data_IF_406672853314
#
_entry.id   IF_406672853314
#
_cell.length_a   1.000
_cell.length_b   1.000
_cell.length_c   1.000
_cell.angle_alpha   90.00
_cell.angle_beta   90.00
_cell.angle_gamma   90.00
#
_symmetry.space_group_name_H-M   'P 1'
#
loop_
_entity.id
_entity.type
_entity.pdbx_description
1 polymer ?
#
# COMPACT_ATOMS: atom_id res chain seq x y z
N UNK A 1 18.75 -13.32 50.64
CA UNK A 1 18.39 -12.55 50.52
C UNK A 1 18.69 -11.98 49.34
N UNK A 2 18.50 -12.86 48.18
CA UNK A 2 18.84 -12.75 46.36
C UNK A 2 17.96 -12.04 45.93
N UNK A 3 17.65 -11.11 44.97
CA UNK A 3 17.41 -9.88 44.51
C UNK A 3 17.50 -10.17 42.83
N UNK A 4 16.52 -11.22 42.61
CA UNK A 4 16.32 -11.58 40.98
C UNK A 4 15.62 -9.99 40.32
N UNK A 5 16.76 -9.45 39.19
CA UNK A 5 16.28 -8.54 38.45
C UNK A 5 15.58 -9.26 37.02
N UNK A 6 14.27 -8.99 37.41
CA UNK A 6 13.71 -9.34 35.78
C UNK A 6 13.88 -8.62 34.74
N UNK A 7 14.57 -9.15 33.80
CA UNK A 7 14.72 -7.64 32.01
C UNK A 7 13.35 -7.66 31.66
N UNK A 8 13.16 -6.63 31.20
CA UNK A 8 11.98 -6.06 30.39
C UNK A 8 11.75 -7.38 28.94
N UNK A 9 10.61 -7.64 29.18
CA UNK A 9 10.60 -8.45 28.03
C UNK A 9 9.72 -7.42 26.90
N UNK A 10 10.99 -7.47 25.54
CA UNK A 10 10.94 -6.65 24.86
C UNK A 10 9.39 -7.48 24.15
N UNK A 11 8.26 -6.59 23.52
CA UNK A 11 7.45 -7.62 22.29
C UNK A 11 7.83 -7.70 21.46
N UNK A 12 8.21 -9.39 20.62
CA UNK A 12 8.38 -9.50 19.70
C UNK A 12 6.88 -9.60 18.90
N UNK A 13 7.20 -9.12 18.14
CA UNK A 13 5.72 -9.21 16.76
C UNK A 13 5.34 -7.92 16.10
N UNK A 14 5.96 -7.40 15.21
CA UNK A 14 5.46 -6.77 14.29
C UNK A 14 6.57 -7.21 12.90
N UNK A 15 6.69 -8.26 12.41
CA UNK A 15 7.43 -8.55 11.50
C UNK A 15 6.78 -9.33 10.86
N UNK A 16 5.78 -9.87 11.14
CA UNK A 16 5.15 -11.26 10.33
C UNK A 16 4.58 -11.12 8.75
N UNK A 17 3.77 -9.70 8.98
CA UNK A 17 3.11 -9.55 7.88
C UNK A 17 3.58 -8.97 6.57
N UNK A 18 4.61 -7.88 6.76
CA UNK A 18 5.30 -7.30 6.18
C UNK A 18 6.46 -8.28 5.01
N UNK A 19 6.48 -9.23 5.69
CA UNK A 19 7.79 -10.49 5.15
C UNK A 19 6.84 -11.46 4.30
N UNK A 20 5.50 -11.97 4.74
CA UNK A 20 4.79 -12.72 3.55
C UNK A 20 4.57 -12.03 2.51
N UNK A 21 4.34 -10.99 2.39
CA UNK A 21 4.16 -9.81 1.52
C UNK A 21 4.84 -9.77 0.41
N UNK A 22 6.02 -9.39 0.99
CA UNK A 22 7.72 -9.24 0.49
C UNK A 22 7.98 -10.49 -0.48
N UNK A 23 7.75 -11.78 0.48
CA UNK A 23 8.13 -12.78 -0.23
C UNK A 23 7.44 -13.93 -1.38
N UNK A 24 6.12 -13.44 -1.73
CA UNK A 24 5.08 -13.22 -2.08
C UNK A 24 5.67 -12.86 -3.50
N UNK A 25 5.67 -11.31 -3.39
CA UNK A 25 6.27 -10.34 -4.32
C UNK A 25 7.13 -10.93 -5.16
N UNK A 26 8.25 -11.43 -4.37
CA UNK A 26 9.33 -11.84 -4.73
C UNK A 26 9.42 -13.38 -5.89
N UNK A 27 8.59 -13.89 -6.26
CA UNK A 27 8.12 -15.10 -6.51
C UNK A 27 7.89 -14.87 -8.10
N UNK A 28 7.02 -13.41 -8.22
CA UNK A 28 6.41 -13.26 -9.83
C UNK A 28 5.89 -12.16 -10.15
N UNK A 29 6.41 -11.23 -9.64
CA UNK A 29 5.60 -9.66 -9.91
C UNK A 29 5.85 -9.38 -11.14
N UNK A 30 4.55 -8.57 -11.93
CA UNK A 30 4.20 -8.45 -12.77
C UNK A 30 4.17 -7.12 -12.93
N UNK A 31 4.14 -6.03 -12.14
CA UNK A 31 4.00 -4.99 -11.33
C UNK A 31 3.49 -4.31 -10.45
N UNK A 32 3.50 -2.77 -10.12
CA UNK A 32 2.44 -2.38 -9.18
C UNK A 32 1.81 -0.78 -9.78
N UNK A 33 1.14 -0.63 -8.93
CA UNK A 33 0.90 1.04 -9.12
C UNK A 33 1.24 1.73 -7.77
N UNK A 34 1.53 3.18 -7.41
CA UNK A 34 1.87 3.97 -6.31
C UNK A 34 1.04 4.79 -6.40
N UNK A 35 0.11 5.14 -5.64
CA UNK A 35 -0.45 6.32 -5.52
C UNK A 35 0.24 7.71 -3.89
N UNK A 36 0.29 8.17 -4.75
CA UNK A 36 1.09 9.18 -3.21
C UNK A 36 0.77 11.13 -3.55
N UNK A 37 0.82 11.75 -2.85
CA UNK A 37 0.46 12.96 -2.99
C UNK A 37 1.30 14.15 -3.45
N UNK A 38 1.91 14.96 -4.05
CA UNK A 38 2.70 16.02 -4.46
C UNK A 38 3.00 16.90 -2.89
N UNK A 39 4.33 16.93 -2.46
CA UNK A 39 4.42 17.82 -1.34
C UNK A 39 4.33 19.21 -1.81
N UNK A 40 3.68 20.40 -1.13
CA UNK A 40 3.17 21.99 -1.00
C UNK A 40 2.72 22.30 -2.02
N UNK A 41 2.48 23.92 -2.07
CA UNK A 41 1.92 24.46 -2.69
C UNK A 41 2.28 24.72 -4.63
N UNK A 42 3.82 23.99 -4.83
CA UNK A 42 4.26 23.59 -5.83
C UNK A 42 4.24 22.23 -6.24
N UNK A 43 3.13 22.13 -7.57
CA UNK A 43 3.00 20.39 -8.30
C UNK A 43 4.12 20.06 -8.19
N UNK A 44 4.66 19.06 -7.36
CA UNK A 44 6.09 18.12 -7.99
C UNK A 44 5.49 17.86 -9.65
N UNK A 45 6.81 18.05 -10.64
CA UNK A 45 7.01 17.21 -11.48
C UNK A 45 7.19 15.82 -11.58
N UNK A 46 6.74 15.49 -12.94
CA UNK A 46 6.40 13.71 -12.60
C UNK A 46 7.78 13.39 -12.41
N UNK A 47 8.98 13.85 -13.39
CA UNK A 47 10.66 13.71 -13.45
C UNK A 47 10.68 13.69 -12.09
N UNK A 48 10.52 14.45 -11.20
CA UNK A 48 11.06 14.20 -9.61
C UNK A 48 10.70 13.36 -8.92
N UNK A 49 9.26 12.69 -9.08
CA UNK A 49 8.61 11.91 -8.32
C UNK A 49 9.37 10.78 -8.83
N UNK A 50 9.43 10.65 -10.12
CA UNK A 50 10.38 9.07 -10.61
C UNK A 50 11.72 8.91 -10.03
N UNK A 51 12.58 10.14 -9.70
CA UNK A 51 13.69 10.11 -9.42
C UNK A 51 13.61 9.68 -8.08
N UNK A 52 12.82 9.91 -7.20
CA UNK A 52 12.13 9.85 -5.98
C UNK A 52 11.95 8.54 -5.35
N UNK A 53 10.95 7.97 -5.93
CA UNK A 53 10.95 6.41 -6.67
C UNK A 53 12.23 5.27 -6.71
N UNK A 54 12.39 6.06 -8.05
CA UNK A 54 14.07 4.94 -8.28
C UNK A 54 15.00 5.32 -6.96
N UNK A 55 15.12 6.04 -6.24
CA UNK A 55 16.19 6.23 -4.91
C UNK A 55 16.16 5.94 -3.77
N UNK A 56 14.40 5.70 -3.39
CA UNK A 56 13.37 4.44 -3.21
C UNK A 56 13.67 3.04 -3.16
N UNK A 57 13.96 3.23 -4.25
CA UNK A 57 14.43 1.54 -4.46
C UNK A 57 13.20 0.82 -5.63
N UNK A 58 12.28 1.52 -5.91
CA UNK A 58 11.20 1.55 -7.59
C UNK A 58 12.16 0.89 -8.73
N UNK A 59 11.87 -0.04 -9.40
CA UNK A 59 12.30 -0.31 -10.62
C UNK A 59 11.03 0.11 -11.94
N UNK A 60 11.67 0.22 -13.42
CA UNK A 60 10.64 0.19 -14.06
C UNK A 60 9.34 1.02 -13.97
N UNK A 61 9.96 2.02 -13.02
CA UNK A 61 8.91 3.37 -12.86
C UNK A 61 8.37 4.10 -14.50
N UNK A 62 7.27 4.14 -14.78
CA UNK A 62 6.74 4.73 -15.89
C UNK A 62 5.42 5.80 -15.77
N UNK A 63 4.69 5.52 -16.41
CA UNK A 63 3.39 6.18 -16.77
C UNK A 63 2.89 6.81 -15.45
N UNK A 64 2.76 8.53 -15.44
CA UNK A 64 2.00 8.73 -14.29
C UNK A 64 1.14 9.61 -14.42
N UNK A 65 -0.02 9.58 -13.52
CA UNK A 65 -1.48 10.22 -13.95
C UNK A 65 -1.08 11.26 -12.76
N UNK A 66 -1.94 12.35 -13.22
CA UNK A 66 -2.52 13.36 -12.29
C UNK A 66 -3.45 12.87 -12.01
N UNK A 67 -4.23 13.20 -10.61
CA UNK A 67 -5.44 12.78 -10.05
C UNK A 67 -5.47 14.45 -9.51
N UNK A 68 -7.06 14.73 -8.94
CA UNK A 68 -7.04 16.26 -8.13
C UNK A 68 -6.34 16.11 -7.08
N UNK A 69 -6.39 17.81 -6.75
CA UNK A 69 -5.96 17.75 -5.55
C UNK A 69 -3.95 18.03 -5.35
N UNK A 70 -3.32 17.26 -6.40
CA UNK A 70 -1.77 16.90 -5.84
C UNK A 70 -1.83 15.47 -6.11
N UNK A 71 -2.81 14.33 -5.99
CA UNK A 71 -2.48 13.17 -5.85
C UNK A 71 -2.23 12.64 -7.75
N UNK A 72 -1.40 11.65 -7.40
CA UNK A 72 -1.17 11.14 -8.69
C UNK A 72 -1.19 9.48 -8.66
N UNK A 73 -0.87 8.55 -9.41
CA UNK A 73 -0.38 6.98 -9.61
C UNK A 73 0.30 7.03 -10.55
N UNK A 74 1.63 6.61 -10.37
CA UNK A 74 2.84 6.15 -10.98
C UNK A 74 2.73 4.28 -11.02
N UNK A 75 3.32 3.73 -12.33
CA UNK A 75 3.22 2.45 -12.73
C UNK A 75 4.67 2.02 -11.97
N UNK A 76 4.94 0.90 -12.16
CA UNK A 76 6.36 0.48 -11.16
C UNK A 76 6.45 -1.13 -11.56
N UNK A 77 7.60 -1.45 -12.52
CA UNK A 77 7.66 -2.81 -12.36
C UNK A 77 8.36 -3.84 -11.23
N UNK A 78 8.78 -3.23 -10.43
CA UNK A 78 9.06 -3.62 -8.65
C UNK A 78 9.90 -3.04 -8.32
N UNK A 79 9.07 -3.09 -6.58
CA UNK A 79 9.26 -2.20 -5.88
C UNK A 79 10.14 -2.97 -4.70
N UNK A 80 11.57 -2.67 -3.82
CA UNK A 80 12.29 -3.49 -2.95
C UNK A 80 11.77 -3.18 -1.74
N UNK A 81 12.01 -4.06 -0.96
CA UNK A 81 11.77 -4.40 0.25
C UNK A 81 11.77 -3.11 0.93
N UNK A 82 10.67 -2.12 1.36
CA UNK A 82 10.74 -0.95 2.37
C UNK A 82 10.89 0.13 1.60
N UNK A 83 10.42 0.03 0.33
CA UNK A 83 10.80 0.95 -0.95
C UNK A 83 9.43 2.14 -1.06
N UNK A 84 8.21 1.78 -0.36
CA UNK A 84 7.51 2.80 0.13
C UNK A 84 7.84 3.22 1.67
N UNK A 85 7.91 2.59 2.46
CA UNK A 85 8.46 3.41 3.14
C UNK A 85 9.81 4.58 3.33
N UNK A 86 10.80 4.39 2.52
CA UNK A 86 11.51 5.08 2.29
C UNK A 86 10.95 6.56 1.74
N UNK A 87 9.95 6.05 0.46
CA UNK A 87 9.61 7.00 -0.03
C UNK A 87 8.99 7.97 0.66
N UNK A 88 7.99 7.23 1.85
CA UNK A 88 7.07 8.34 2.57
C UNK A 88 7.78 8.87 3.57
N UNK A 89 8.87 8.37 4.11
CA UNK A 89 10.14 9.15 5.00
C UNK A 89 10.84 10.50 4.18
N UNK A 90 10.74 10.22 2.90
CA UNK A 90 11.64 11.19 2.42
C UNK A 90 10.39 12.46 1.35
N UNK A 91 9.09 12.01 1.22
CA UNK A 91 8.15 12.95 0.69
C UNK A 91 7.75 14.10 1.95
N UNK A 92 7.71 12.94 3.31
CA UNK A 92 6.80 13.41 4.03
C UNK A 92 5.40 13.68 3.74
N UNK A 93 4.35 12.65 2.76
CA UNK A 93 3.68 11.90 2.21
C UNK A 93 2.74 10.98 2.71
N UNK A 94 1.31 10.92 2.70
CA UNK A 94 1.28 9.59 2.38
C UNK A 94 0.96 8.84 1.32
N UNK A 95 1.21 7.72 1.05
CA UNK A 95 1.05 7.22 0.03
C UNK A 95 0.67 5.62 0.33
N UNK A 96 -0.05 5.06 -0.66
CA UNK A 96 -0.27 3.47 -0.93
C UNK A 96 -0.03 3.31 -2.47
N UNK A 97 0.72 1.64 -2.07
CA UNK A 97 1.13 0.99 -3.11
C UNK A 97 -0.01 0.02 -3.30
N UNK A 98 0.27 -0.90 -4.52
CA UNK A 98 -0.79 -2.22 -4.82
C UNK A 98 0.68 -2.87 -5.79
N UNK A 99 0.79 -3.83 -5.48
CA UNK A 99 1.61 -5.02 -6.26
C UNK A 99 0.61 -5.73 -6.93
N UNK A 100 0.91 -6.18 -8.20
CA UNK A 100 -0.15 -7.68 -8.96
C UNK A 100 0.72 -8.55 -9.17
N UNK A 101 0.23 -10.02 -8.55
CA UNK A 101 0.71 -11.15 -9.07
C UNK A 101 -0.28 -11.61 -9.89
N UNK A 102 0.81 -11.65 -11.24
CA UNK A 102 0.10 -11.81 -12.33
C UNK A 102 -1.59 -11.45 -12.88
N UNK A 103 -1.17 -10.09 -12.21
CA UNK A 103 -2.74 -9.38 -12.56
C UNK A 103 -4.05 -9.72 -11.02
N UNK A 104 -4.02 -10.41 -11.40
CA UNK A 104 -5.08 -11.82 -10.36
C UNK A 104 -5.15 -11.43 -9.15
N UNK A 105 -4.26 -11.16 -8.57
CA UNK A 105 -3.92 -10.67 -7.01
C UNK A 105 -3.04 -9.32 -6.96
N UNK A 106 -3.79 -8.64 -5.55
CA UNK A 106 -3.16 -6.76 -5.28
C UNK A 106 -2.82 -7.45 -3.82
N UNK A 107 -1.00 -7.05 -3.81
CA UNK A 107 -1.41 -6.97 -2.50
C UNK A 107 -0.89 -5.34 -2.33
N UNK A 108 -1.69 -5.06 -0.91
CA UNK A 108 -1.70 -3.24 -1.01
C UNK A 108 -0.36 -2.91 0.61
N UNK A 109 0.13 -2.41 0.06
CA UNK A 109 0.80 -1.33 1.75
C UNK A 109 0.60 -0.12 1.33
N UNK A 110 0.39 0.18 2.72
CA UNK A 110 -0.10 2.02 2.98
C UNK A 110 0.94 2.56 4.33
N UNK A 111 0.80 3.75 3.65
CA UNK A 111 1.94 4.79 5.19
C UNK A 111 1.71 5.85 5.04
N UNK A 112 1.88 6.53 6.24
CA UNK A 112 1.67 7.52 6.61
C UNK A 112 2.99 8.48 7.12
N UNK A 113 3.56 9.64 6.66
CA UNK A 113 4.63 10.06 7.33
C UNK A 113 4.93 9.80 8.64
N UNK A 114 3.88 9.89 9.88
CA UNK A 114 3.86 9.35 11.43
C UNK A 114 4.17 8.19 11.22
N UNK A 115 4.49 7.35 10.83
CA UNK A 115 4.85 5.82 10.49
C UNK A 115 3.50 4.68 10.84
N UNK A 116 2.00 5.38 10.58
CA UNK A 116 0.96 4.48 10.62
C UNK A 116 1.38 3.63 9.23
N UNK A 117 0.86 2.32 9.43
CA UNK A 117 0.90 1.54 8.12
C UNK A 117 -0.07 0.48 7.88
N UNK A 118 -0.46 0.09 7.40
CA UNK A 118 -1.43 -1.10 7.32
C UNK A 118 -0.89 -1.94 5.63
N UNK A 119 -1.81 -3.20 5.75
CA UNK A 119 -1.22 -4.04 4.42
C UNK A 119 -2.49 -4.61 3.94
N UNK A 120 -3.03 -5.10 2.96
CA UNK A 120 -4.59 -5.48 2.73
C UNK A 120 -4.32 -6.48 1.52
N UNK A 121 -5.02 -7.63 1.10
CA UNK A 121 -5.48 -8.18 -0.05
C UNK A 121 -6.68 -7.95 -0.82
N UNK A 122 -6.13 -7.66 -2.02
CA UNK A 122 -7.24 -7.93 -3.37
C UNK A 122 -7.60 -9.26 -3.56
N UNK A 123 -8.35 -9.10 -4.52
CA UNK A 123 -9.18 -10.96 -4.89
C UNK A 123 -9.15 -12.28 -4.15
N UNK A 124 -9.29 -11.98 -3.09
CA UNK A 124 -9.28 -13.13 -1.88
C UNK A 124 -9.70 -14.39 -2.28
N UNK A 125 -10.43 -14.63 -3.39
CA UNK A 125 -10.81 -16.08 -4.02
C UNK A 125 -9.62 -16.84 -4.64
N UNK A 126 -8.83 -16.08 -5.71
CA UNK A 126 -7.79 -16.16 -6.63
C UNK A 126 -6.99 -16.16 -6.02
N UNK A 127 -6.80 -15.50 -4.95
CA UNK A 127 -5.45 -15.53 -4.14
C UNK A 127 -5.60 -16.90 -3.30
N UNK A 128 -6.34 -17.54 -3.04
CA UNK A 128 -6.81 -18.51 -1.78
C UNK A 128 -6.49 -19.73 -3.07
N UNK A 129 -6.89 -19.61 -4.35
CA UNK A 129 -6.85 -20.32 -5.42
C UNK A 129 -5.42 -20.62 -5.90
N UNK A 130 -4.19 -19.90 -5.49
CA UNK A 130 -3.02 -19.65 -5.70
C UNK A 130 -2.68 -20.33 -4.07
N UNK A 131 -3.11 -20.64 -3.58
CA UNK A 131 -2.30 -21.02 -1.83
C UNK A 131 -1.88 -19.85 -1.37
N UNK A 132 -2.11 -18.35 -1.90
CA UNK A 132 -1.91 -17.39 -0.72
C UNK A 132 -2.34 -17.49 0.55
N UNK A 133 -2.18 -17.41 1.90
CA UNK A 133 -2.16 -17.68 2.98
C UNK A 133 -2.78 -16.52 3.49
N UNK A 134 -4.44 -16.38 3.26
CA UNK A 134 -5.64 -15.31 3.41
C UNK A 134 -5.69 -15.35 5.02
N UNK A 135 -4.99 -16.17 6.17
CA UNK A 135 -4.79 -15.10 7.58
C UNK A 135 -3.93 -14.22 8.03
N UNK A 136 -2.52 -13.96 6.90
CA UNK A 136 -1.54 -13.05 7.11
C UNK A 136 -2.60 -11.92 6.38
N UNK A 137 -3.44 -11.62 6.13
CA UNK A 137 -4.18 -10.18 5.30
C UNK A 137 -5.93 -10.47 6.02
N UNK A 138 -6.00 -10.17 7.49
CA UNK A 138 -7.39 -9.66 7.55
C UNK A 138 -8.08 -9.07 7.34
N UNK A 139 -9.75 -8.81 6.91
CA UNK A 139 -9.99 -7.87 6.35
C UNK A 139 -10.27 -6.77 7.39
N UNK A 140 -10.38 -7.35 8.47
CA UNK A 140 -10.87 -6.05 9.58
C UNK A 140 -9.74 -5.15 9.39
N UNK A 141 -8.64 -5.39 9.88
CA UNK A 141 -7.05 -4.62 10.69
C UNK A 141 -6.88 -4.05 8.78
N UNK A 142 -7.56 -4.17 7.46
CA UNK A 142 -7.21 -3.38 6.50
C UNK A 142 -8.20 -2.24 6.31
N UNK A 143 -9.19 -2.99 6.93
CA UNK A 143 -10.72 -2.02 6.73
C UNK A 143 -9.95 -0.73 7.99
N UNK A 144 -9.83 -1.09 9.34
CA UNK A 144 -9.38 -0.11 10.02
C UNK A 144 -8.05 0.86 9.53
N UNK A 145 -7.24 0.48 9.16
CA UNK A 145 -6.05 0.74 8.43
C UNK A 145 -6.52 1.78 7.13
N UNK A 146 -7.38 1.34 6.24
CA UNK A 146 -7.73 2.07 5.30
C UNK A 146 -8.10 4.02 5.99
N UNK A 147 -8.99 3.41 6.94
CA UNK A 147 -9.66 4.35 7.16
C UNK A 147 -8.91 5.30 8.06
N UNK A 148 -7.93 5.17 8.83
CA UNK A 148 -7.14 5.76 9.59
C UNK A 148 -6.55 6.40 8.71
N UNK A 149 -5.52 5.84 7.44
CA UNK A 149 -4.56 6.17 6.39
C UNK A 149 -5.55 7.01 5.91
N UNK A 150 -6.56 7.06 5.62
CA UNK A 150 -7.25 8.15 4.56
C UNK A 150 -7.35 9.21 5.58
N UNK A 151 -8.39 9.07 6.52
CA UNK A 151 -8.14 10.55 7.66
C UNK A 151 -6.88 11.27 8.24
N UNK A 152 -5.88 10.51 8.25
CA UNK A 152 -4.18 11.17 8.08
C UNK A 152 -4.35 12.36 6.76
N UNK A 153 -4.35 10.93 5.37
CA UNK A 153 -4.62 11.79 4.42
C UNK A 153 -4.87 13.64 4.09
N UNK A 154 -6.06 13.18 5.54
CA UNK A 154 -7.18 14.48 4.86
C UNK A 154 -8.61 14.29 3.39
N UNK A 155 -8.50 12.83 3.69
CA UNK A 155 -9.88 12.10 2.53
C UNK A 155 -10.82 11.98 3.40
N UNK A 156 -11.67 11.55 2.90
CA UNK A 156 -13.30 11.09 3.48
C UNK A 156 -13.30 9.91 2.98
N UNK A 157 -13.14 8.80 3.36
CA UNK A 157 -13.78 7.30 2.87
C UNK A 157 -14.46 6.95 2.89
N UNK A 158 -15.42 5.61 2.30
CA UNK A 158 -16.24 5.21 1.80
C UNK A 158 -16.04 3.75 2.58
N UNK A 159 -16.42 3.77 3.47
CA UNK A 159 -16.22 2.41 4.29
C UNK A 159 -16.54 0.90 3.85
N UNK A 160 -18.01 1.52 3.46
CA UNK A 160 -18.40 0.28 3.05
C UNK A 160 -17.93 0.11 1.58
N UNK A 161 -17.47 0.99 0.87
CA UNK A 161 -16.88 0.32 -0.27
C UNK A 161 -15.58 -0.07 0.06
N UNK A 162 -15.00 0.69 1.08
CA UNK A 162 -13.46 -0.52 1.03
C UNK A 162 -13.59 -1.85 1.88
N UNK A 163 -14.67 -1.86 2.60
CA UNK A 163 -15.00 -3.10 2.87
C UNK A 163 -15.33 -4.09 1.24
N UNK A 164 -15.92 -3.90 0.46
CA UNK A 164 -16.21 -4.44 -0.86
C UNK A 164 -15.18 -4.56 -1.40
N UNK A 165 -14.28 -3.66 -1.26
CA UNK A 165 -13.12 -3.94 -2.40
C UNK A 165 -12.08 -4.92 -1.86
N UNK A 166 -11.75 -5.30 -0.87
CA UNK A 166 -10.99 -6.02 0.01
C UNK A 166 -11.92 -7.31 0.19
N UNK A 167 -12.98 -7.32 0.29
CA UNK A 167 -13.57 -8.91 0.24
C UNK A 167 -14.05 -9.20 -1.37
N UNK A 168 -14.21 -8.22 -2.22
CA UNK A 168 -14.56 -8.67 -3.54
C UNK A 168 -13.56 -9.42 -4.53
N UNK A 169 -14.01 -9.50 -5.91
CA UNK A 169 -13.59 -10.37 -6.65
C UNK A 169 -13.52 -9.60 -8.07
N UNK A 170 -12.48 -10.18 -9.15
CA UNK A 170 -12.64 -9.33 -10.09
C UNK A 170 -12.06 -10.51 -11.16
N UNK A 171 -11.73 -10.22 -12.78
CA UNK A 171 -10.88 -10.76 -13.33
C UNK A 171 -9.28 -10.19 -13.40
N UNK A 172 -9.26 -8.79 -13.16
CA UNK A 172 -8.21 -8.30 -12.75
C UNK A 172 -8.18 -7.18 -11.55
N UNK A 173 -7.36 -7.99 -10.32
CA UNK A 173 -7.14 -7.21 -9.24
C UNK A 173 -6.63 -5.87 -9.35
N UNK A 174 -6.27 -4.95 -10.46
CA UNK A 174 -6.60 -3.41 -10.90
C UNK A 174 -7.62 -2.72 -10.98
N UNK A 175 -9.04 -3.88 -11.68
CA UNK A 175 -9.97 -3.10 -11.03
C UNK A 175 -10.74 -2.87 -9.76
N UNK A 176 -10.33 -3.77 -8.77
CA UNK A 176 -10.27 -3.59 -7.64
C UNK A 176 -9.53 -2.77 -6.75
N UNK A 177 -8.27 -2.49 -7.60
CA UNK A 177 -6.90 -1.45 -7.13
C UNK A 177 -7.75 -0.11 -7.63
N UNK A 178 -8.58 0.36 -8.44
CA UNK A 178 -8.89 1.60 -8.58
C UNK A 178 -10.45 1.90 -7.94
N UNK A 179 -11.57 0.99 -7.82
CA UNK A 179 -12.36 1.49 -7.16
C UNK A 179 -11.89 1.44 -5.91
N UNK A 180 -10.77 0.65 -5.09
CA UNK A 180 -9.89 0.85 -3.75
C UNK A 180 -9.67 2.09 -3.56
N UNK A 181 -9.22 2.82 -4.43
CA UNK A 181 -8.24 4.51 -4.60
C UNK A 181 -9.78 5.27 -4.41
N UNK A 182 -10.96 4.94 -5.44
CA UNK A 182 -12.34 5.54 -4.77
C UNK A 182 -12.76 5.30 -3.61
N UNK A 183 -12.83 4.37 -3.69
CA UNK A 183 -13.39 4.24 -1.63
C UNK A 183 -12.18 4.93 -0.55
N UNK A 184 -10.99 4.98 -0.98
CA UNK A 184 -10.22 5.55 0.00
C UNK A 184 -10.57 7.27 0.21
N UNK A 185 -11.56 8.04 -0.88
CA UNK A 185 -11.76 9.26 -1.30
C UNK A 185 -11.00 10.03 -1.86
N UNK A 186 -10.17 9.06 -2.30
CA UNK A 186 -8.97 10.38 -3.51
C UNK A 186 -9.77 10.98 -4.81
N UNK A 187 -9.18 12.15 -4.37
CA UNK A 187 -10.07 13.01 -5.80
C UNK A 187 -9.55 13.01 -6.80
N UNK A 188 -10.61 12.68 -7.81
CA UNK A 188 -10.65 12.39 -9.38
C UNK A 188 -10.45 10.94 -9.74
N UNK A 189 -9.58 10.23 -8.70
CA UNK A 189 -10.18 8.70 -9.15
C UNK A 189 -11.17 7.99 -9.68
N UNK A 190 -11.45 7.21 -10.65
CA UNK A 190 -12.65 6.45 -11.34
C UNK A 190 -12.36 5.55 -11.57
#
# INVERSE_FOLDING_TARGET
MRISVMAPILPKETAGLSEASANFRAMGNSGGSLTTRSAGETTRSTGELHQLMREAGFTGVDDTEALAEGWQVTDFADAGRRSLAHLVERTGTPAVMVSFFDSDVGFIEARTPDGDSWEGLLNRETAESYEIPLEHFPVEPAVAGALAWSAAAGLTPDERAIRQTLTGSALFAEELSSALLVALGLPGAT
#
